data_IF_423444577574
#
_entry.id   IF_423444577574
#
_cell.length_a   1.000
_cell.length_b   1.000
_cell.length_c   1.000
_cell.angle_alpha   90.00
_cell.angle_beta   90.00
_cell.angle_gamma   90.00
#
_symmetry.space_group_name_H-M   'P 1'
#
loop_
_entity.id
_entity.type
_entity.pdbx_description
1 polymer ?
#
# COMPACT_ATOMS: atom_id res chain seq x y z
N UNK A 1 -22.74 4.74 -0.80
CA UNK A 1 -21.85 3.33 -1.30
C UNK A 1 -21.10 3.16 -0.01
N UNK A 2 -21.27 1.94 0.58
CA UNK A 2 -20.15 1.54 1.59
C UNK A 2 -18.88 1.67 1.28
N UNK A 3 -17.77 1.91 2.30
CA UNK A 3 -16.56 1.62 1.69
C UNK A 3 -16.35 0.46 2.05
N UNK A 4 -15.32 0.29 0.93
CA UNK A 4 -14.62 -0.65 0.44
C UNK A 4 -13.65 -1.42 1.82
N UNK A 5 -12.86 -0.36 2.27
CA UNK A 5 -11.98 -0.67 3.80
C UNK A 5 -12.34 0.69 4.79
N UNK A 6 -12.38 -0.13 5.98
CA UNK A 6 -12.60 0.95 6.73
C UNK A 6 -12.00 0.69 7.77
N UNK A 7 -11.30 1.91 8.85
CA UNK A 7 -10.52 2.04 10.02
C UNK A 7 -11.39 3.05 10.98
N UNK A 8 -11.29 2.33 11.93
CA UNK A 8 -11.70 2.88 13.11
C UNK A 8 -11.29 3.08 14.44
N UNK A 9 -10.82 4.17 14.91
CA UNK A 9 -9.89 4.03 16.39
C UNK A 9 -8.76 3.38 16.14
N UNK A 10 -8.23 3.09 15.10
CA UNK A 10 -7.08 2.66 15.53
C UNK A 10 -5.73 2.87 15.94
N UNK A 11 -5.36 2.26 17.12
CA UNK A 11 -4.40 2.79 18.25
C UNK A 11 -3.17 2.20 17.97
N UNK A 12 -1.78 2.06 17.86
CA UNK A 12 -0.70 1.40 18.19
C UNK A 12 0.04 2.00 18.88
N UNK A 13 1.21 1.53 19.83
CA UNK A 13 1.96 1.61 20.42
C UNK A 13 3.11 0.57 20.08
N UNK A 14 4.76 0.95 20.23
CA UNK A 14 5.61 0.13 20.42
C UNK A 14 6.61 0.84 22.21
N UNK A 15 6.55 0.12 23.04
CA UNK A 15 6.80 0.14 24.43
C UNK A 15 6.07 1.37 24.42
N UNK A 16 6.85 2.67 25.19
CA UNK A 16 5.93 3.54 25.41
C UNK A 16 5.68 4.81 24.62
N UNK A 17 5.78 4.36 23.37
CA UNK A 17 5.82 5.42 22.24
C UNK A 17 4.59 5.22 21.44
N UNK A 18 3.29 6.29 21.66
CA UNK A 18 2.11 5.51 20.98
C UNK A 18 2.55 6.39 19.35
N UNK A 19 1.92 5.74 18.43
CA UNK A 19 2.52 5.99 17.43
C UNK A 19 1.56 5.95 16.52
N UNK A 20 -0.03 5.64 16.79
CA UNK A 20 -1.62 5.49 15.85
C UNK A 20 -2.23 5.74 17.45
N UNK A 21 -2.99 6.94 17.52
CA UNK A 21 -3.85 7.75 18.49
C UNK A 21 -5.10 7.83 18.13
N UNK A 22 -6.04 6.65 17.45
CA UNK A 22 -6.85 6.79 17.25
C UNK A 22 -7.53 6.90 15.62
N UNK A 23 -6.92 6.21 14.86
CA UNK A 23 -7.02 6.65 13.45
C UNK A 23 -8.36 5.97 12.93
N UNK A 24 -9.01 7.15 12.19
CA UNK A 24 -10.34 7.00 11.90
C UNK A 24 -10.10 7.15 10.01
N UNK A 25 -10.70 6.13 9.25
CA UNK A 25 -10.41 6.13 7.80
C UNK A 25 -11.12 5.72 7.36
N UNK A 26 -11.67 6.14 5.48
CA UNK A 26 -12.46 4.74 4.85
C UNK A 26 -11.85 5.37 3.07
N UNK A 27 -12.14 4.22 2.68
CA UNK A 27 -11.72 4.06 1.01
C UNK A 27 -12.77 3.47 0.23
N UNK A 28 -13.15 4.69 -0.86
CA UNK A 28 -14.38 4.04 -1.44
C UNK A 28 -13.43 2.74 -2.57
N UNK A 29 -14.51 1.82 -3.04
CA UNK A 29 -14.14 1.07 -4.05
C UNK A 29 -13.81 2.11 -5.11
N UNK A 30 -12.98 1.42 -5.82
CA UNK A 30 -11.86 1.58 -7.32
C UNK A 30 -11.55 3.19 -6.85
N UNK A 31 -11.18 3.62 -5.75
CA UNK A 31 -10.43 5.12 -5.57
C UNK A 31 -9.32 4.87 -4.82
N UNK A 32 -8.33 5.85 -5.04
CA UNK A 32 -6.91 6.16 -4.35
C UNK A 32 -7.04 6.82 -3.07
N UNK A 33 -6.66 6.57 -2.45
CA UNK A 33 -6.06 7.45 -1.26
C UNK A 33 -4.44 7.41 -0.64
N UNK A 34 -3.97 8.64 -0.87
CA UNK A 34 -2.92 9.00 -0.61
C UNK A 34 -2.44 9.56 0.82
N UNK A 35 -1.41 8.83 1.50
CA UNK A 35 -1.49 9.18 3.21
C UNK A 35 0.28 10.01 3.05
N UNK A 36 -0.06 11.18 3.25
CA UNK A 36 1.38 12.09 3.48
C UNK A 36 1.42 12.95 4.89
N UNK A 37 2.56 13.17 5.26
CA UNK A 37 2.83 13.66 6.45
C UNK A 37 4.72 13.31 6.75
N UNK A 38 5.37 14.35 7.75
CA UNK A 38 6.70 13.81 7.92
C UNK A 38 7.01 12.80 8.52
N UNK A 39 8.39 12.28 8.67
CA UNK A 39 8.76 10.87 8.63
C UNK A 39 8.34 10.85 9.97
N UNK A 40 8.62 9.61 10.59
CA UNK A 40 7.57 9.04 11.94
C UNK A 40 5.97 9.57 12.17
N UNK A 41 5.63 10.01 11.39
CA UNK A 41 4.01 10.26 11.38
C UNK A 41 3.22 9.35 11.76
N UNK A 42 3.50 8.09 11.26
CA UNK A 42 2.95 7.00 11.62
C UNK A 42 2.18 6.45 10.09
N UNK A 43 2.36 6.71 9.02
CA UNK A 43 1.85 6.44 7.68
C UNK A 43 2.50 5.08 7.50
N UNK A 44 3.34 4.63 7.49
CA UNK A 44 3.87 3.11 7.64
C UNK A 44 3.01 2.73 8.28
N UNK A 45 3.23 2.75 9.38
CA UNK A 45 2.06 2.14 10.27
C UNK A 45 0.69 1.76 10.02
N UNK A 46 0.16 2.67 9.76
CA UNK A 46 -1.23 2.82 9.18
C UNK A 46 -1.18 1.76 8.16
N UNK A 47 -0.49 1.91 6.99
CA UNK A 47 -0.58 1.18 6.06
C UNK A 47 -0.45 -0.27 6.49
N UNK A 48 0.35 -0.56 6.93
CA UNK A 48 0.93 -2.28 7.77
C UNK A 48 -0.34 -2.50 8.50
N UNK A 49 -0.62 -1.62 9.34
CA UNK A 49 -2.15 -2.08 10.19
C UNK A 49 -3.32 -2.66 9.44
N UNK A 50 -3.63 -2.16 8.06
CA UNK A 50 -4.57 -2.51 7.08
C UNK A 50 -4.29 -3.93 7.19
N UNK A 51 -3.09 -4.48 6.50
CA UNK A 51 -3.18 -6.07 6.00
C UNK A 51 -2.67 -6.89 7.45
N UNK A 52 -2.54 -6.24 8.91
CA UNK A 52 -2.09 -6.64 9.68
C UNK A 52 -0.94 -7.28 9.76
N UNK A 53 0.33 -6.81 8.60
CA UNK A 53 1.62 -6.65 8.87
C UNK A 53 2.19 -6.25 10.40
N UNK A 54 1.69 -4.97 10.68
CA UNK A 54 1.64 -4.69 11.91
C UNK A 54 0.09 -4.37 12.66
N UNK A 55 0.20 -5.28 13.61
CA UNK A 55 -0.87 -5.92 14.68
C UNK A 55 -0.94 -4.61 15.49
N UNK A 56 -2.69 -3.95 15.55
CA UNK A 56 -3.12 -3.25 16.25
C UNK A 56 -3.10 -3.68 17.50
N UNK A 57 -2.77 -2.33 18.61
CA UNK A 57 -3.23 -2.75 19.86
C UNK A 57 -5.15 -2.87 20.09
N UNK A 58 -5.69 -1.48 19.38
CA UNK A 58 -7.04 -1.84 19.15
C UNK A 58 -7.52 -1.37 18.35
N UNK A 59 -9.05 -0.89 17.83
CA UNK A 59 -9.32 -0.37 17.11
C UNK A 59 -9.67 -1.43 15.75
N UNK A 60 -10.81 -0.69 14.48
CA UNK A 60 -11.46 -1.79 13.85
C UNK A 60 -10.63 -1.65 12.59
N UNK A 61 -10.25 -2.71 11.62
CA UNK A 61 -10.20 -3.02 10.11
C UNK A 61 -10.90 -3.72 9.37
N UNK A 62 -11.45 -3.25 8.71
CA UNK A 62 -12.62 -3.69 7.58
C UNK A 62 -12.18 -4.00 5.97
N UNK A 63 -12.12 -5.17 5.54
CA UNK A 63 -12.11 -4.47 3.72
C UNK A 63 -12.89 -5.72 3.28
N UNK A 64 -13.89 -5.10 2.43
CA UNK A 64 -15.06 -6.41 2.14
C UNK A 64 -15.93 -6.21 2.94
N UNK A 65 -15.98 -7.81 3.43
CA UNK A 65 -16.89 -8.55 4.04
C UNK A 65 -15.64 -9.21 5.22
N UNK A 66 -14.48 -8.52 5.65
CA UNK A 66 -13.59 -9.55 6.27
C UNK A 66 -13.41 -7.83 7.59
N UNK A 67 -13.95 -8.26 8.76
CA UNK A 67 -13.42 -7.23 9.59
C UNK A 67 -12.99 -8.00 10.97
N UNK A 68 -11.68 -7.25 11.45
CA UNK A 68 -10.88 -7.73 12.32
C UNK A 68 -11.35 -6.71 13.49
N UNK A 69 -11.78 -6.84 14.62
CA UNK A 69 -11.72 -6.06 15.96
C UNK A 69 -10.33 -6.25 16.81
N UNK A 70 -9.17 -5.27 17.02
CA UNK A 70 -7.90 -5.18 17.63
C UNK A 70 -8.39 -5.44 19.02
N UNK A 71 -8.04 -6.20 19.97
CA UNK A 71 -8.11 -5.83 21.50
C UNK A 71 -7.57 -6.85 22.28
N UNK A 72 -7.13 -6.41 23.53
CA UNK A 72 -5.74 -6.84 24.14
C UNK A 72 -6.76 -8.74 24.58
N UNK A 73 -7.75 -9.25 24.19
CA UNK A 73 -8.63 -10.34 24.17
C UNK A 73 -8.22 -11.07 22.92
N UNK A 74 -8.06 -10.56 21.78
CA UNK A 74 -7.81 -10.66 20.30
C UNK A 74 -6.45 -11.52 20.38
N UNK A 75 -6.29 -13.44 20.72
CA UNK A 75 -4.63 -13.25 20.90
C UNK A 75 -4.54 -15.05 20.35
N UNK A 76 -3.17 -15.32 20.26
CA UNK A 76 -3.08 -16.58 19.94
C UNK A 76 -3.78 -17.22 18.29
N UNK A 77 -4.34 -18.55 18.27
CA UNK A 77 -5.22 -18.94 17.26
C UNK A 77 -5.83 -17.98 16.72
N UNK A 78 -6.80 -17.05 17.48
CA UNK A 78 -7.83 -16.67 16.86
C UNK A 78 -7.45 -15.21 16.16
N UNK A 79 -6.37 -14.90 16.65
CA UNK A 79 -5.55 -13.71 15.81
C UNK A 79 -4.99 -14.03 14.65
N UNK A 80 -4.36 -14.96 15.15
CA UNK A 80 -3.55 -16.03 13.74
C UNK A 80 -4.72 -15.46 12.62
N UNK A 81 -5.70 -16.84 13.15
CA UNK A 81 -6.94 -16.79 12.08
C UNK A 81 -7.31 -15.20 11.47
N UNK A 82 -7.77 -14.52 12.06
CA UNK A 82 -8.29 -13.08 11.85
C UNK A 82 -7.46 -12.29 11.15
N UNK A 83 -5.97 -12.37 11.16
CA UNK A 83 -4.94 -11.41 10.68
C UNK A 83 -4.94 -12.43 9.10
N UNK A 84 -4.81 -13.34 8.64
CA UNK A 84 -5.36 -14.27 7.33
C UNK A 84 -5.52 -13.93 6.87
N UNK A 85 -6.82 -14.15 7.10
CA UNK A 85 -8.37 -13.71 6.04
C UNK A 85 -8.16 -12.38 6.15
N UNK A 86 -7.62 -11.71 7.18
CA UNK A 86 -7.40 -9.77 6.73
C UNK A 86 -6.33 -9.41 5.83
N UNK A 87 -5.60 -10.45 5.54
CA UNK A 87 -4.17 -9.83 4.70
C UNK A 87 -4.93 -10.33 3.68
N UNK A 88 -5.37 -11.71 2.98
CA UNK A 88 -6.03 -12.26 1.91
C UNK A 88 -6.58 -11.02 1.53
N UNK A 89 -6.97 -10.39 1.74
CA UNK A 89 -8.23 -8.79 1.27
C UNK A 89 -7.12 -8.08 0.56
N UNK A 90 -6.04 -8.08 1.00
CA UNK A 90 -4.73 -7.04 0.38
C UNK A 90 -3.99 -7.19 -0.46
N UNK A 91 -3.06 -7.21 -1.41
CA UNK A 91 -1.57 -6.91 -1.86
C UNK A 91 -0.47 -5.61 -1.32
N UNK A 92 0.32 -6.08 -0.98
CA UNK A 92 1.21 -5.25 -0.42
C UNK A 92 2.66 -4.64 -1.48
N UNK A 93 3.08 -3.59 -1.80
CA UNK A 93 4.28 -3.24 -2.58
C UNK A 93 5.26 -2.17 -1.34
N UNK A 94 5.86 -3.13 -1.42
CA UNK A 94 7.11 -2.60 -0.54
C UNK A 94 8.16 -1.65 -0.98
N UNK A 95 8.74 -0.60 -0.18
CA UNK A 95 9.79 0.18 -0.61
C UNK A 95 11.14 -0.63 -0.70
N UNK A 96 11.50 -1.90 -0.56
CA UNK A 96 12.51 -2.67 -0.73
C UNK A 96 12.31 -3.57 -1.77
N UNK A 97 11.26 -3.35 -2.27
CA UNK A 97 11.04 -4.66 -3.70
C UNK A 97 10.33 -5.79 -2.91
N UNK A 98 11.24 -6.52 -1.85
CA UNK A 98 11.48 -7.64 -0.97
C UNK A 98 11.08 -8.79 -2.17
N UNK A 99 11.38 -9.05 -3.51
CA UNK A 99 11.61 -10.32 -4.01
C UNK A 99 12.31 -11.38 -3.30
N UNK A 100 11.93 -12.42 -3.92
CA UNK A 100 12.57 -14.00 -3.52
C UNK A 100 13.89 -14.16 -4.63
N UNK A 101 15.02 -13.92 -4.04
CA UNK A 101 16.15 -13.82 -4.65
C UNK A 101 16.71 -15.43 -6.05
N UNK A 102 16.25 -15.81 -5.33
CA UNK A 102 16.28 -17.37 -5.85
C UNK A 102 15.25 -17.95 -6.84
N UNK A 103 14.09 -16.78 -6.93
CA UNK A 103 13.07 -17.53 -7.58
C UNK A 103 13.43 -16.75 -9.02
N UNK A 104 12.71 -16.67 -10.03
CA UNK A 104 12.99 -16.52 -10.96
C UNK A 104 11.49 -15.14 -10.90
N UNK A 105 11.61 -14.62 -11.79
CA UNK A 105 9.99 -12.90 -12.05
C UNK A 105 9.45 -13.18 -12.09
N UNK A 106 9.11 -14.53 -12.86
CA UNK A 106 7.62 -14.95 -13.32
C UNK A 106 6.92 -16.06 -12.00
N UNK A 107 8.16 -16.75 -11.43
CA UNK A 107 8.21 -17.39 -9.95
C UNK A 107 7.56 -16.40 -9.04
N UNK A 108 8.50 -15.60 -8.72
CA UNK A 108 8.45 -13.96 -7.19
C UNK A 108 6.47 -13.83 -7.91
N UNK A 109 6.03 -13.84 -8.66
CA UNK A 109 4.26 -13.80 -8.98
C UNK A 109 3.90 -14.78 -8.95
N UNK A 110 3.84 -15.63 -8.98
CA UNK A 110 2.74 -16.70 -8.81
C UNK A 110 2.99 -17.75 -7.73
N UNK A 111 3.88 -17.51 -6.77
CA UNK A 111 4.30 -18.14 -5.88
C UNK A 111 3.11 -17.88 -4.65
N UNK A 112 2.37 -16.83 -4.42
CA UNK A 112 1.25 -16.63 -3.31
C UNK A 112 -0.21 -17.63 -4.01
N UNK A 113 -0.22 -17.47 -5.70
CA UNK A 113 -1.15 -17.74 -5.89
C UNK A 113 -1.23 -19.83 -5.95
N UNK A 114 -0.09 -19.91 -6.31
CA UNK A 114 0.25 -21.83 -6.10
C UNK A 114 0.46 -21.61 -4.92
N UNK A 115 1.14 -21.48 -4.00
CA UNK A 115 1.12 -22.22 -2.83
C UNK A 115 0.41 -21.81 -1.45
N UNK A 116 -0.37 -20.39 -1.25
CA UNK A 116 -0.53 -19.88 -0.83
C UNK A 116 -2.38 -20.05 -0.88
N UNK A 117 -3.12 -19.67 -2.01
CA UNK A 117 -4.08 -19.82 -2.86
C UNK A 117 -4.31 -21.50 -3.22
N UNK A 118 -3.27 -21.88 -3.56
CA UNK A 118 -3.37 -23.68 -3.83
C UNK A 118 -4.35 -23.40 -5.34
N UNK A 119 -3.71 -22.55 -6.28
CA UNK A 119 -4.67 -22.24 -7.76
C UNK A 119 -3.52 -23.05 -8.63
N UNK A 120 -3.87 -23.81 -9.83
CA UNK A 120 -3.74 -24.35 -10.39
C UNK A 120 -2.30 -23.81 -11.21
N UNK A 121 -1.41 -24.32 -11.19
CA UNK A 121 0.25 -23.44 -11.57
C UNK A 121 -0.21 -23.50 -13.08
N UNK A 122 -0.64 -24.05 -14.02
CA UNK A 122 -1.00 -23.54 -15.49
C UNK A 122 -1.56 -22.51 -15.39
N UNK A 123 -2.58 -22.31 -14.62
CA UNK A 123 -3.54 -20.69 -14.70
C UNK A 123 -2.77 -19.82 -13.79
N UNK A 124 -2.06 -19.71 -12.66
CA UNK A 124 -1.29 -18.95 -12.29
C UNK A 124 -0.46 -18.53 -12.67
N UNK A 125 0.81 -19.17 -14.35
CA UNK A 125 1.93 -19.09 -14.87
C UNK A 125 1.13 -18.05 -16.30
N UNK A 126 -0.21 -18.74 -16.61
CA UNK A 126 -0.64 -17.85 -17.48
C UNK A 126 -1.07 -16.43 -17.09
N UNK A 127 -1.78 -16.30 -16.05
CA UNK A 127 -1.69 -14.83 -14.88
C UNK A 127 -0.94 -13.98 -15.14
N UNK A 128 -0.08 -14.41 -14.49
CA UNK A 128 1.43 -14.26 -13.87
C UNK A 128 2.20 -13.61 -14.95
N UNK A 129 2.02 -14.15 -16.67
CA UNK A 129 2.94 -13.73 -17.60
C UNK A 129 2.18 -12.43 -18.62
N UNK A 130 0.86 -12.79 -18.02
CA UNK A 130 -0.34 -10.89 -18.49
C UNK A 130 -0.06 -9.79 -17.32
N UNK A 131 0.83 -10.42 -16.01
CA UNK A 131 0.77 -9.34 -15.41
C UNK A 131 1.94 -8.56 -15.38
N UNK A 132 3.36 -9.39 -15.80
CA UNK A 132 4.31 -9.06 -16.06
C UNK A 132 4.30 -8.24 -17.07
N UNK A 133 3.57 -9.15 -18.63
CA UNK A 133 3.60 -8.37 -19.88
C UNK A 133 2.58 -6.47 -19.09
N UNK A 134 1.91 -6.36 -18.83
CA UNK A 134 1.00 -4.99 -18.16
C UNK A 134 1.76 -4.26 -17.25
N UNK A 135 3.37 -5.01 -16.63
CA UNK A 135 4.38 -3.77 -16.08
C UNK A 135 5.50 -3.91 -16.74
N UNK A 136 5.27 -4.07 -18.42
CA UNK A 136 6.10 -3.73 -18.90
C UNK A 136 7.79 -5.11 -19.34
N UNK A 137 7.40 -6.23 -18.54
CA UNK A 137 8.56 -7.27 -18.16
C UNK A 137 8.20 -8.64 -18.75
N UNK A 138 7.46 -8.74 -19.89
CA UNK A 138 7.59 -10.31 -20.46
C UNK A 138 8.35 -10.96 -20.65
N UNK A 139 9.42 -10.72 -21.11
CA UNK A 139 10.83 -11.23 -21.65
C UNK A 139 11.76 -10.82 -20.88
N UNK A 140 11.43 -10.87 -19.45
CA UNK A 140 12.09 -11.04 -17.98
C UNK A 140 11.69 -12.18 -17.38
N UNK A 141 10.50 -12.61 -17.43
CA UNK A 141 10.12 -13.69 -16.89
C UNK A 141 10.70 -14.51 -15.85
N UNK A 142 11.95 -15.70 -17.17
CA UNK A 142 13.08 -16.51 -16.36
C UNK A 142 14.16 -15.64 -16.02
N UNK A 143 14.04 -14.31 -15.69
CA UNK A 143 15.13 -13.18 -15.19
C UNK A 143 15.28 -13.84 -13.94
N UNK A 144 16.11 -13.76 -13.04
CA UNK A 144 16.41 -13.37 -11.24
C UNK A 144 16.06 -11.79 -11.19
N UNK A 145 16.00 -11.39 -9.52
CA UNK A 145 15.93 -10.34 -9.34
C UNK A 145 17.26 -9.80 -9.15
N UNK A 146 18.44 -10.31 -9.42
CA UNK A 146 19.45 -9.44 -9.49
C UNK A 146 20.03 -8.96 -10.56
N UNK A 147 19.23 -9.86 -12.02
CA UNK A 147 19.81 -8.91 -13.29
C UNK A 147 18.57 -8.25 -13.76
N UNK A 148 18.05 -7.49 -12.49
CA UNK A 148 16.74 -6.47 -12.73
C UNK A 148 17.49 -5.05 -12.17
N UNK A 149 16.99 -3.86 -12.97
CA UNK A 149 17.25 -2.70 -12.32
C UNK A 149 15.73 -2.59 -10.87
N UNK A 150 16.28 -1.34 -10.04
CA UNK A 150 15.63 -1.01 -9.36
C UNK A 150 14.00 -0.93 -9.24
N UNK A 151 13.62 -0.24 -10.70
CA UNK A 151 12.60 -0.07 -10.77
C UNK A 151 11.76 -1.04 -11.49
N UNK A 152 12.80 -2.09 -12.56
CA UNK A 152 11.91 -3.21 -13.36
C UNK A 152 11.64 -4.50 -11.56
N UNK A 153 12.77 -4.34 -10.69
CA UNK A 153 12.29 -5.15 -9.77
C UNK A 153 10.88 -4.51 -8.74
N UNK A 154 10.80 -3.25 -8.57
CA UNK A 154 9.58 -2.46 -8.24
C UNK A 154 8.32 -3.19 -9.20
N UNK A 155 8.17 -3.13 -10.33
CA UNK A 155 7.27 -3.46 -11.64
C UNK A 155 6.78 -4.51 -11.03
N UNK A 156 7.92 -6.05 -10.87
CA UNK A 156 8.09 -7.24 -10.33
C UNK A 156 6.98 -7.56 -9.09
N UNK A 157 7.28 -6.62 -7.80
CA UNK A 157 6.85 -6.36 -6.69
C UNK A 157 5.04 -6.21 -6.79
N UNK A 158 4.66 -5.02 -7.89
CA UNK A 158 3.39 -4.28 -8.07
C UNK A 158 2.74 -6.04 -8.81
N UNK A 159 3.53 -6.43 -10.05
CA UNK A 159 3.01 -7.74 -10.45
C UNK A 159 2.53 -8.67 -9.40
N UNK A 160 3.81 -8.82 -8.38
CA UNK A 160 3.25 -9.98 -7.52
C UNK A 160 1.82 -9.67 -6.61
N UNK A 161 1.82 -8.35 -6.03
CA UNK A 161 0.70 -7.60 -5.18
C UNK A 161 -0.42 -8.00 -5.67
N UNK A 162 -0.73 -7.68 -7.26
CA UNK A 162 -1.77 -8.09 -8.10
C UNK A 162 -2.16 -9.43 -7.87
N UNK A 163 -1.32 -10.65 -8.33
CA UNK A 163 -1.30 -11.97 -8.60
C UNK A 163 -2.28 -12.31 -8.04
N UNK A 164 -2.74 -12.12 -6.31
CA UNK A 164 -3.53 -12.68 -5.23
C UNK A 164 -4.93 -12.08 -5.70
N UNK A 165 -4.97 -11.54 -6.85
CA UNK A 165 -6.73 -10.69 -7.05
C UNK A 165 -7.27 -10.03 -5.83
N UNK A 166 -6.03 -9.42 -5.52
CA UNK A 166 -6.63 -8.27 -3.38
C UNK A 166 -8.16 -7.54 -4.23
N UNK A 167 -8.53 -6.86 -2.98
CA UNK A 167 -9.86 -6.29 -3.56
C UNK A 167 -9.12 -4.79 -2.89
N UNK A 168 -7.91 -4.62 -2.07
CA UNK A 168 -6.96 -3.25 -2.32
C UNK A 168 -5.68 -3.15 -2.36
N UNK A 169 -4.98 -2.92 -3.28
CA UNK A 169 -3.09 -2.42 -3.21
C UNK A 169 -2.68 -1.83 -2.44
N UNK A 170 -1.98 -2.15 -1.65
CA UNK A 170 -0.96 -0.67 0.15
C UNK A 170 -0.08 -0.73 -0.98
N UNK A 171 0.45 0.67 -1.35
CA UNK A 171 1.82 0.78 -1.54
C UNK A 171 2.66 1.65 -0.64
N UNK A 172 3.79 0.68 0.22
CA UNK A 172 5.14 1.49 1.41
C UNK A 172 6.14 2.18 0.29
N UNK A 173 5.60 3.89 0.34
CA UNK A 173 7.22 4.59 -0.20
C UNK A 173 7.39 3.42 -1.74
N UNK A 174 6.94 3.17 -2.50
CA UNK A 174 7.14 1.71 -3.66
C UNK A 174 8.31 2.88 -4.09
N UNK A 175 8.78 4.09 -4.73
CA UNK A 175 9.48 4.84 -5.63
C UNK A 175 10.86 5.57 -4.50
N UNK A 176 10.84 5.27 -2.97
CA UNK A 176 12.08 6.00 -2.28
C UNK A 176 13.50 5.30 -1.92
N UNK A 177 13.61 4.25 -2.42
CA UNK A 177 14.31 3.32 -2.73
C UNK A 177 15.12 3.39 -4.22
N UNK A 178 14.59 4.38 -5.33
CA UNK A 178 14.64 4.13 -6.29
C UNK A 178 15.71 5.16 -6.98
N UNK A 179 16.38 5.33 -7.58
CA UNK A 179 17.28 6.29 -8.90
C UNK A 179 15.69 7.18 -9.18
N UNK A 180 16.34 8.84 -9.50
CA UNK A 180 15.52 9.63 -9.96
C UNK A 180 14.63 9.25 -11.19
N UNK A 181 15.62 8.36 -12.22
CA UNK A 181 15.40 8.40 -13.45
C UNK A 181 14.34 6.89 -13.38
N UNK A 182 14.06 6.38 -12.70
CA UNK A 182 13.12 4.85 -12.62
C UNK A 182 11.90 4.97 -12.24
N UNK A 183 11.82 6.73 -11.29
CA UNK A 183 10.65 6.75 -10.42
C UNK A 183 9.30 6.61 -11.47
N UNK A 184 9.50 7.44 -12.63
CA UNK A 184 8.07 7.66 -14.04
C UNK A 184 7.98 6.25 -13.98
N UNK A 185 8.94 5.51 -14.60
CA UNK A 185 7.99 4.29 -14.83
C UNK A 185 7.46 3.34 -14.05
N UNK A 186 7.31 3.59 -12.58
CA UNK A 186 6.68 2.57 -11.46
C UNK A 186 5.35 3.82 -10.97
N UNK A 187 5.63 5.21 -11.16
CA UNK A 187 4.39 5.93 -11.17
C UNK A 187 3.17 5.51 -12.30
N UNK A 188 3.94 5.32 -13.62
CA UNK A 188 3.09 5.01 -14.58
C UNK A 188 2.29 4.16 -14.61
N UNK A 189 3.06 2.80 -13.97
CA UNK A 189 1.86 1.62 -13.85
C UNK A 189 1.44 1.93 -12.98
N UNK A 190 1.80 2.89 -11.60
CA UNK A 190 0.38 2.64 -10.76
C UNK A 190 -0.69 4.17 -10.91
N UNK A 191 -0.34 4.60 -12.13
CA UNK A 191 -1.63 5.62 -12.87
C UNK A 191 -2.21 5.05 -13.56
N UNK A 192 -1.65 4.03 -14.44
CA UNK A 192 -2.55 2.75 -15.25
C UNK A 192 -3.45 2.09 -14.20
N UNK A 193 -3.08 1.65 -13.17
CA UNK A 193 -3.65 0.70 -12.09
C UNK A 193 -5.25 1.86 -12.11
N UNK A 194 -4.84 2.83 -11.79
CA UNK A 194 -5.80 3.80 -10.63
C UNK A 194 -6.73 4.45 -11.85
N UNK A 195 -6.45 4.14 -13.14
CA UNK A 195 -7.21 4.73 -14.22
C UNK A 195 -8.40 3.62 -14.38
N UNK A 196 -7.74 2.17 -14.13
CA UNK A 196 -8.67 1.10 -14.37
C UNK A 196 -9.64 0.29 -12.97
N UNK A 197 -9.47 1.35 -12.16
CA UNK A 197 -10.58 1.56 -11.02
C UNK A 197 -9.90 0.47 -9.72
N UNK A 198 -8.69 0.22 -9.63
CA UNK A 198 -8.04 -0.18 -8.97
C UNK A 198 -8.43 0.60 -7.35
N UNK A 199 -8.67 -0.40 -5.72
CA UNK A 199 -8.95 0.76 -5.14
C UNK A 199 -7.07 0.27 -4.51
N UNK A 200 -6.47 1.83 -4.09
CA UNK A 200 -5.12 1.93 -3.68
C UNK A 200 -4.98 2.89 -2.27
N UNK A 201 -4.01 2.34 -1.76
CA UNK A 201 -3.86 3.38 -0.25
C UNK A 201 -2.50 3.20 -0.66
N UNK A 202 -1.86 4.28 -0.58
CA UNK A 202 -0.80 5.00 -1.12
C UNK A 202 0.01 5.82 -0.14
N UNK A 203 1.16 5.28 0.16
CA UNK A 203 2.15 6.01 1.15
C UNK A 203 3.10 6.62 0.23
N UNK A 204 3.50 8.17 -0.18
CA UNK A 204 4.64 8.39 -0.77
C UNK A 204 4.87 10.23 -0.63
N UNK A 205 5.98 10.20 -1.06
CA UNK A 205 6.06 11.72 -1.35
C UNK A 205 6.39 12.41 -2.38
N UNK A 206 5.63 11.71 -3.41
CA UNK A 206 5.72 12.17 -4.81
C UNK A 206 4.52 13.14 -4.93
N UNK A 207 4.22 14.15 -4.39
CA UNK A 207 2.94 14.89 -4.57
C UNK A 207 2.26 15.52 -5.57
N UNK A 208 3.21 15.56 -6.92
CA UNK A 208 2.43 15.47 -8.27
C UNK A 208 1.99 14.06 -8.58
N UNK A 209 2.39 12.94 -8.53
CA UNK A 209 1.75 12.14 -8.21
C UNK A 209 0.29 11.97 -7.36
N UNK A 210 0.33 12.23 -6.42
CA UNK A 210 -0.98 12.15 -5.08
C UNK A 210 -1.84 13.20 -5.88
N UNK A 211 -1.24 14.71 -6.31
CA UNK A 211 -2.79 15.65 -6.63
C UNK A 211 -2.98 15.04 -8.33
N UNK A 212 -2.88 14.29 -9.35
CA UNK A 212 -3.07 13.98 -10.43
C UNK A 212 -3.96 12.75 -10.19
N UNK A 213 -3.51 11.26 -9.12
CA UNK A 213 -4.57 10.08 -9.21
C UNK A 213 -5.43 10.13 -8.12
N UNK A 214 -4.74 10.69 -6.96
CA UNK A 214 -5.65 10.32 -5.56
C UNK A 214 -7.21 11.23 -5.84
N UNK A 215 -8.05 10.70 -5.37
CA UNK A 215 -9.46 10.91 -4.49
C UNK A 215 -9.48 11.30 -3.27
N UNK A 216 -8.39 10.95 -2.66
CA UNK A 216 -8.60 11.16 -1.20
C UNK A 216 -7.02 11.57 -0.86
N UNK A 217 -7.02 12.96 -0.17
CA UNK A 217 -5.41 12.73 0.80
C UNK A 217 -6.19 12.54 2.30
N UNK A 218 -4.74 11.95 3.24
CA UNK A 218 -5.10 11.84 4.24
C UNK A 218 -3.88 12.41 4.69
N UNK A 219 -4.10 13.69 5.85
CA UNK A 219 -2.23 14.37 6.01
C UNK A 219 -2.38 13.82 7.73
N UNK A 220 -0.96 12.93 7.63
CA UNK A 220 -1.12 12.40 9.41
C UNK A 220 0.33 13.11 9.78
N UNK A 221 -0.09 13.30 11.26
CA UNK A 221 0.97 14.03 12.17
C UNK A 221 0.43 13.93 13.67
N UNK A 222 1.85 13.31 14.05
CA UNK A 222 1.74 13.11 15.43
C UNK A 222 0.53 11.87 16.10
N UNK A 223 0.65 10.83 14.87
CA UNK A 223 -0.13 9.81 15.27
C UNK A 223 -1.80 9.67 14.89
N UNK A 224 -2.27 10.96 14.46
CA UNK A 224 -3.41 11.29 14.07
C UNK A 224 -4.05 11.57 12.69
N UNK A 225 -4.98 11.58 12.00
CA UNK A 225 -5.04 12.56 10.84
C UNK A 225 -5.14 13.86 11.01
N UNK A 226 -4.97 14.59 11.13
CA UNK A 226 -4.93 16.30 11.26
C UNK A 226 -6.32 16.80 9.96
N UNK A 227 -5.71 16.48 9.21
CA UNK A 227 -6.86 17.00 7.61
C UNK A 227 -6.80 15.87 6.35
N UNK A 228 -7.70 15.83 6.27
CA UNK A 228 -8.35 15.00 4.76
C UNK A 228 -9.34 15.84 3.96
N UNK A 229 -9.02 15.15 2.48
CA UNK A 229 -10.27 15.54 1.66
C UNK A 229 -9.46 15.14 0.11
N UNK A 230 -9.68 15.87 -0.84
CA UNK A 230 -9.78 15.88 -2.10
C UNK A 230 -8.29 16.66 -2.24
N UNK A 231 -7.73 16.51 -3.52
CA UNK A 231 -5.72 16.94 -3.04
C UNK A 231 -6.37 18.54 -3.51
N UNK A 232 -7.03 18.93 -4.07
CA UNK A 232 -6.84 20.50 -4.27
C UNK A 232 -7.03 21.18 -2.79
N UNK A 233 -8.34 20.49 -2.02
CA UNK A 233 -8.35 20.82 -0.49
C UNK A 233 -6.94 20.68 0.12
N UNK A 234 -6.25 19.74 0.18
CA UNK A 234 -5.56 19.26 1.31
C UNK A 234 -3.70 19.79 0.59
N UNK A 235 -3.60 19.27 -0.74
CA UNK A 235 -2.26 19.87 -1.11
C UNK A 235 -2.34 21.56 -1.44
N UNK A 236 -3.28 21.53 -2.44
CA UNK A 236 -3.52 23.08 -3.01
C UNK A 236 -3.78 24.24 -1.58
N UNK A 237 -4.96 23.84 -0.99
CA UNK A 237 -5.76 24.70 0.07
C UNK A 237 -5.54 24.25 1.33
N UNK A 238 -4.60 23.65 2.26
CA UNK A 238 -4.79 23.13 2.69
C UNK A 238 -4.75 24.48 4.21
N UNK A 239 -6.10 23.66 5.16
CA UNK A 239 -6.86 24.47 6.03
C UNK A 239 -5.87 24.76 7.54
N UNK A 240 -5.53 23.74 7.83
CA UNK A 240 -4.45 23.48 8.72
C UNK A 240 -2.93 23.84 8.79
N UNK A 241 -2.64 24.64 9.67
CA UNK A 241 -1.61 24.92 9.76
C UNK A 241 -0.03 24.18 9.37
N UNK A 242 -0.12 22.74 9.78
CA UNK A 242 0.51 21.40 9.91
C UNK A 242 0.66 21.62 8.39
N UNK A 243 -0.16 21.21 8.06
CA UNK A 243 -0.31 20.55 6.75
C UNK A 243 0.39 21.84 5.37
N UNK A 244 0.03 23.18 6.03
CA UNK A 244 0.89 24.07 5.19
C UNK A 244 2.13 24.05 5.19
N UNK A 245 2.72 23.70 6.64
CA UNK A 245 4.23 23.71 6.91
C UNK A 245 4.44 22.85 6.53
N UNK A 246 4.26 21.96 6.39
CA UNK A 246 4.75 20.66 5.75
C UNK A 246 4.82 20.56 4.57
N UNK A 247 3.96 21.10 3.45
CA UNK A 247 3.85 21.12 1.96
C UNK A 247 4.78 22.42 1.32
N UNK A 248 4.80 23.29 2.80
CA UNK A 248 5.86 24.49 2.47
C UNK A 248 7.31 23.97 2.67
N UNK A 249 7.61 22.96 3.37
CA UNK A 249 9.05 22.41 3.29
C UNK A 249 9.68 21.49 1.99
N UNK A 250 8.98 20.98 1.66
CA UNK A 250 8.09 19.90 0.70
C UNK A 250 8.83 20.90 -0.91
N UNK A 251 7.72 22.09 -0.77
CA UNK A 251 8.45 22.58 -2.10
C UNK A 251 9.47 23.46 -1.73
N UNK A 252 9.55 23.78 -0.64
CA UNK A 252 10.81 24.60 -0.61
C UNK A 252 12.02 23.99 0.01
N UNK A 253 12.88 23.34 -0.40
CA UNK A 253 13.91 22.59 0.63
C UNK A 253 14.54 23.73 0.93
N UNK A 254 14.83 24.22 2.40
CA UNK A 254 15.85 24.72 2.27
C UNK A 254 17.35 23.93 2.46
#
# INVERSE_FOLDING_TARGET
>A
MSPLLEVRGLHKSFGDHHVLRGIDAHVAPGSVTVLIGPSGSGKTTVLRSLNALEVPDAGTVRIGDVSVEFSPALRGRALQRATTRLRAQSGMVFQSHNLFPHLSVLQNVIEGPVLVQRRPPEEARAEGLALLERVGLSEKADQHPYQLSGGQQQRVGIARALAIRPQVVLFDEPTSALDPELVGEVLAVMKDLAGEGWTMVVVTHEMRFASQVADQVLFLDGGVIVEQGPPSAVLENPREDRTRRFLQRLINPI
#
